data_IF_724687042127
#
_entry.id   IF_724687042127
#
_cell.length_a   1.000
_cell.length_b   1.000
_cell.length_c   1.000
_cell.angle_alpha   90.00
_cell.angle_beta   90.00
_cell.angle_gamma   90.00
#
_symmetry.space_group_name_H-M   'P 1'
#
loop_
_entity.id
_entity.type
_entity.pdbx_description
1 polymer ?
#
# COMPACT_ATOMS: atom_id res chain seq x y z
N UNK A 1 -28.65 -13.58 -8.39
CA UNK A 1 -28.15 -11.81 -7.89
C UNK A 1 -27.06 -12.53 -7.01
N UNK A 2 -25.70 -11.78 -7.05
CA UNK A 2 -24.99 -11.79 -5.93
C UNK A 2 -24.89 -11.21 -4.49
N UNK A 3 -24.99 -11.89 -3.57
CA UNK A 3 -25.38 -11.31 -2.22
C UNK A 3 -24.86 -10.42 -1.76
N UNK A 4 -25.61 -8.79 -1.62
CA UNK A 4 -25.33 -7.93 -1.46
C UNK A 4 -24.96 -7.62 -0.16
N UNK A 5 -23.52 -7.33 0.19
CA UNK A 5 -22.47 -6.89 0.83
C UNK A 5 -23.53 -6.14 2.23
N UNK A 6 -23.26 -6.11 3.69
CA UNK A 6 -23.37 -5.44 4.28
C UNK A 6 -22.33 -3.89 4.27
N UNK A 7 -21.45 -4.01 3.33
CA UNK A 7 -21.02 -2.95 3.24
C UNK A 7 -21.54 -2.40 2.10
N UNK A 8 -22.29 -3.02 1.09
CA UNK A 8 -22.72 -2.35 -0.22
C UNK A 8 -23.91 -1.62 0.67
N UNK A 9 -24.87 -1.94 1.33
CA UNK A 9 -26.23 -1.54 2.19
C UNK A 9 -25.67 0.20 2.96
N UNK A 10 -24.11 0.11 3.37
CA UNK A 10 -23.79 1.29 4.07
C UNK A 10 -23.38 2.29 2.78
N UNK A 11 -22.90 1.81 1.84
CA UNK A 11 -22.46 2.65 1.04
C UNK A 11 -23.37 3.50 0.11
N UNK A 12 -24.83 2.42 0.10
CA UNK A 12 -25.93 2.78 -0.88
C UNK A 12 -26.82 4.01 0.29
N UNK A 13 -26.63 3.59 1.62
CA UNK A 13 -27.12 4.95 2.59
C UNK A 13 -26.17 5.99 2.59
N UNK A 14 -25.11 5.89 2.56
CA UNK A 14 -24.36 7.45 1.87
C UNK A 14 -24.42 7.94 0.72
N UNK A 15 -24.58 7.10 -0.39
CA UNK A 15 -24.59 8.31 -1.82
C UNK A 15 -26.39 8.58 -1.60
N UNK A 16 -27.60 7.62 -1.09
CA UNK A 16 -28.77 7.88 -0.60
C UNK A 16 -29.10 9.49 -0.28
N UNK A 17 -28.09 9.56 0.77
CA UNK A 17 -27.85 11.05 1.99
C UNK A 17 -27.50 11.97 0.93
N UNK A 18 -26.32 11.61 0.23
CA UNK A 18 -25.48 12.66 -0.83
C UNK A 18 -26.61 13.21 -1.70
N UNK A 19 -27.27 12.22 -2.34
CA UNK A 19 -27.68 12.29 -3.81
C UNK A 19 -29.24 13.30 -3.13
N UNK A 20 -30.04 12.66 -2.05
CA UNK A 20 -30.70 14.10 -1.19
C UNK A 20 -30.13 15.31 -0.67
N UNK A 21 -29.17 15.62 -0.25
CA UNK A 21 -28.28 16.04 0.18
C UNK A 21 -28.46 17.95 -1.06
N UNK A 22 -27.97 17.06 -2.61
CA UNK A 22 -27.60 17.67 -3.25
C UNK A 22 -28.77 18.33 -4.08
N UNK A 23 -30.15 17.01 -4.45
CA UNK A 23 -31.42 17.69 -4.43
C UNK A 23 -32.37 18.36 -4.40
N UNK A 24 -32.48 18.04 -2.69
CA UNK A 24 -33.54 18.67 -1.71
C UNK A 24 -33.65 20.39 -2.11
N UNK A 25 -32.74 21.33 -1.99
CA UNK A 25 -32.76 22.46 -2.13
C UNK A 25 -33.61 23.12 -3.41
N UNK A 26 -33.14 22.44 -4.63
CA UNK A 26 -33.90 22.37 -6.46
C UNK A 26 -34.87 21.95 -6.42
N UNK A 27 -35.27 20.49 -5.79
CA UNK A 27 -36.43 19.59 -6.19
C UNK A 27 -37.35 19.15 -5.25
N UNK A 28 -36.90 19.47 -3.96
CA UNK A 28 -38.36 19.33 -2.81
C UNK A 28 -38.46 20.31 -1.89
N UNK A 29 -38.03 21.36 -2.01
CA UNK A 29 -38.28 22.73 -1.73
C UNK A 29 -37.52 22.57 -0.25
N UNK A 30 -36.29 22.31 -0.33
CA UNK A 30 -35.33 22.48 0.94
C UNK A 30 -35.68 20.90 1.89
N UNK A 31 -36.66 20.25 1.48
CA UNK A 31 -37.18 19.21 2.38
C UNK A 31 -36.04 17.75 2.15
N UNK A 32 -35.46 17.40 3.57
CA UNK A 32 -34.48 16.45 3.00
C UNK A 32 -34.76 15.23 3.81
N UNK A 33 -35.72 14.22 3.22
CA UNK A 33 -36.40 13.11 4.64
C UNK A 33 -34.94 12.40 4.51
N UNK A 34 -33.51 12.20 3.47
CA UNK A 34 -32.29 11.14 4.41
C UNK A 34 -32.44 11.80 5.39
N UNK A 35 -31.88 13.13 5.88
CA UNK A 35 -31.48 13.73 6.46
C UNK A 35 -32.35 13.44 7.82
N UNK A 36 -33.37 12.97 7.90
CA UNK A 36 -34.37 12.85 9.19
C UNK A 36 -34.39 11.20 9.63
N UNK A 37 -33.04 10.75 9.07
CA UNK A 37 -32.64 9.05 9.36
C UNK A 37 -31.81 9.32 9.75
N UNK A 38 -31.84 8.58 11.47
CA UNK A 38 -30.84 8.70 12.09
C UNK A 38 -29.29 8.14 11.34
N UNK A 39 -27.91 8.39 11.66
CA UNK A 39 -27.03 8.53 11.05
C UNK A 39 -26.67 6.44 10.90
N UNK A 40 -26.72 6.04 12.10
CA UNK A 40 -26.44 4.61 12.41
C UNK A 40 -27.83 3.89 12.14
N UNK A 41 -28.84 4.34 11.46
CA UNK A 41 -29.94 3.09 11.16
C UNK A 41 -29.80 2.59 9.95
N UNK A 42 -29.01 2.58 9.15
CA UNK A 42 -28.61 0.54 8.26
C UNK A 42 -27.27 0.18 8.81
N UNK A 43 -26.38 1.14 9.72
CA UNK A 43 -25.37 0.77 10.28
C UNK A 43 -25.51 -0.43 11.70
N UNK A 44 -26.77 -0.15 12.38
CA UNK A 44 -27.00 -0.66 13.69
C UNK A 44 -27.66 -2.45 13.25
N UNK A 45 -28.37 -1.62 12.00
CA UNK A 45 -29.03 -3.14 11.29
C UNK A 45 -27.72 -4.38 10.34
N UNK A 46 -27.09 -3.65 10.08
CA UNK A 46 -25.48 -4.57 9.03
C UNK A 46 -24.57 -4.46 9.99
N UNK A 47 -23.72 -5.83 9.87
CA UNK A 47 -22.81 -5.50 11.01
C UNK A 47 -21.45 -4.96 9.88
N UNK A 48 -21.24 -3.99 10.77
CA UNK A 48 -20.04 -3.27 9.85
C UNK A 48 -18.25 -3.96 9.66
N UNK A 49 -18.54 -4.00 8.05
CA UNK A 49 -16.90 -4.84 8.08
C UNK A 49 -15.84 -4.53 8.82
N UNK A 50 -15.23 -5.91 9.59
CA UNK A 50 -13.87 -5.88 10.38
C UNK A 50 -12.84 -5.33 9.88
N UNK A 51 -12.05 -4.88 9.73
CA UNK A 51 -10.44 -5.26 9.18
C UNK A 51 -10.34 -6.53 9.48
N UNK A 52 -9.69 -7.42 8.45
CA UNK A 52 -9.32 -8.69 8.64
C UNK A 52 -8.02 -8.94 9.55
N UNK A 53 -7.93 -9.71 11.09
CA UNK A 53 -6.66 -9.46 11.97
C UNK A 53 -5.66 -10.69 11.25
N UNK A 54 -6.02 -11.28 9.76
CA UNK A 54 -4.99 -11.93 9.07
C UNK A 54 -3.46 -11.19 9.00
N UNK A 55 -2.05 -12.00 9.16
CA UNK A 55 -1.33 -11.42 8.81
C UNK A 55 -0.14 -12.13 8.36
N UNK A 56 1.05 -12.15 8.30
CA UNK A 56 2.19 -13.04 7.65
C UNK A 56 3.54 -12.25 8.59
N UNK A 57 4.26 -13.57 8.21
CA UNK A 57 5.80 -13.38 9.25
C UNK A 57 6.37 -13.42 8.04
N UNK A 58 7.87 -13.10 9.02
CA UNK A 58 9.47 -13.25 8.35
C UNK A 58 9.71 -14.36 7.13
N UNK A 59 9.53 -15.59 8.03
CA UNK A 59 9.49 -16.82 7.24
C UNK A 59 8.92 -16.67 6.06
N UNK A 60 7.82 -16.45 6.36
CA UNK A 60 6.25 -16.42 4.82
C UNK A 60 7.00 -15.53 3.74
N UNK A 61 7.24 -14.50 4.43
CA UNK A 61 7.76 -13.23 3.01
C UNK A 61 9.23 -13.54 2.64
N UNK A 62 10.26 -14.21 3.34
CA UNK A 62 11.44 -14.62 3.15
C UNK A 62 11.29 -15.77 1.54
N UNK A 63 10.14 -16.71 2.48
CA UNK A 63 9.93 -17.63 0.77
C UNK A 63 9.30 -17.19 -0.36
N UNK A 64 8.34 -16.24 -0.10
CA UNK A 64 7.89 -15.83 -1.13
C UNK A 64 8.79 -14.84 -1.62
N UNK A 65 9.81 -14.26 -1.15
CA UNK A 65 10.74 -13.34 -1.63
C UNK A 65 11.79 -14.19 -2.65
N UNK A 66 12.06 -15.43 -2.06
CA UNK A 66 12.63 -16.65 -3.12
C UNK A 66 11.74 -16.95 -4.01
N UNK A 67 10.62 -17.56 -3.74
CA UNK A 67 9.48 -18.52 -4.35
C UNK A 67 9.44 -17.54 -6.19
N UNK A 68 9.39 -15.98 -5.87
CA UNK A 68 9.02 -14.72 -6.96
C UNK A 68 10.11 -14.92 -8.27
N UNK A 69 11.56 -15.27 -7.46
CA UNK A 69 12.59 -15.56 -8.33
C UNK A 69 12.29 -16.18 -9.88
N UNK A 70 11.29 -17.52 -9.13
CA UNK A 70 10.76 -18.18 -10.55
C UNK A 70 9.90 -17.29 -11.30
N UNK A 71 9.71 -16.23 -10.87
CA UNK A 71 8.89 -15.69 -12.21
C UNK A 71 9.42 -15.81 -13.82
N UNK A 72 8.95 -15.94 -14.78
CA UNK A 72 9.49 -15.73 -15.81
C UNK A 72 10.00 -14.15 -16.51
N UNK A 73 9.21 -13.09 -16.20
CA UNK A 73 9.38 -11.73 -15.95
C UNK A 73 10.20 -11.24 -15.07
N UNK A 74 11.08 -10.28 -15.64
CA UNK A 74 11.76 -9.53 -14.66
C UNK A 74 10.71 -8.57 -13.56
N UNK A 75 10.01 -8.05 -14.84
CA UNK A 75 8.67 -7.20 -14.51
C UNK A 75 7.95 -7.72 -12.92
N UNK A 76 7.44 -9.37 -13.32
CA UNK A 76 6.52 -9.58 -12.61
C UNK A 76 7.88 -10.15 -10.88
N UNK A 77 8.76 -10.09 -11.35
CA UNK A 77 9.75 -10.65 -10.12
C UNK A 77 9.83 -9.51 -9.10
N UNK A 78 10.16 -8.19 -9.72
CA UNK A 78 10.41 -7.14 -9.68
C UNK A 78 9.50 -6.35 -8.59
N UNK A 79 8.53 -5.78 -9.64
CA UNK A 79 6.88 -5.40 -8.98
C UNK A 79 6.79 -6.02 -7.25
N UNK A 80 7.01 -7.57 -7.54
CA UNK A 80 6.42 -8.35 -6.32
C UNK A 80 7.65 -7.83 -5.05
N UNK A 81 8.53 -8.35 -5.12
CA UNK A 81 9.79 -7.73 -4.41
C UNK A 81 10.03 -6.02 -4.20
N UNK A 82 9.69 -5.49 -4.95
CA UNK A 82 9.30 -3.96 -4.33
C UNK A 82 7.76 -3.85 -3.51
N UNK A 83 6.55 -4.28 -3.56
CA UNK A 83 6.03 -4.68 -3.03
C UNK A 83 6.28 -5.07 -1.33
N UNK A 84 7.00 -5.99 -1.87
CA UNK A 84 7.28 -6.64 -0.38
C UNK A 84 8.47 -5.45 0.54
N UNK A 85 9.37 -4.62 -0.07
CA UNK A 85 10.28 -3.90 0.26
C UNK A 85 9.51 -2.25 1.06
N UNK A 86 8.30 -2.22 -0.27
CA UNK A 86 8.11 -1.07 0.47
C UNK A 86 6.62 -0.63 0.78
N UNK A 87 5.66 -2.32 1.03
CA UNK A 87 4.58 -2.23 1.68
C UNK A 87 3.77 -1.68 0.70
N UNK A 88 3.76 -0.73 -0.43
CA UNK A 88 2.76 -0.07 -1.92
C UNK A 88 1.68 -0.85 -1.42
N UNK A 89 0.61 -0.68 -2.09
CA UNK A 89 -0.50 -1.32 -2.79
C UNK A 89 -0.27 -1.54 -4.60
N UNK A 90 -1.00 -2.93 -5.36
CA UNK A 90 -0.73 -2.88 -6.98
C UNK A 90 -0.98 -1.68 -7.16
N UNK A 91 -1.95 -1.05 -7.26
CA UNK A 91 -2.25 0.81 -7.56
C UNK A 91 -0.88 1.38 -7.50
N UNK A 92 0.02 1.29 -6.31
CA UNK A 92 1.05 1.92 -6.52
C UNK A 92 1.76 1.65 -7.32
N UNK A 93 2.59 0.18 -7.59
CA UNK A 93 3.20 -0.55 -8.38
C UNK A 93 2.74 -0.52 -9.85
N UNK A 94 1.35 -0.37 -10.29
CA UNK A 94 1.02 -0.06 -11.81
C UNK A 94 0.99 1.40 -12.12
N UNK A 95 0.83 2.26 -11.24
CA UNK A 95 1.20 4.03 -11.39
C UNK A 95 2.83 4.16 -11.09
N UNK A 96 3.78 3.49 -10.64
CA UNK A 96 4.79 4.20 -10.60
C UNK A 96 5.65 4.24 -12.53
N UNK A 97 5.97 5.69 -12.33
CA UNK A 97 6.41 5.78 -13.34
C UNK A 97 7.97 6.51 -13.59
N UNK A 98 8.36 6.88 -14.21
CA UNK A 98 10.43 6.98 -14.18
C UNK A 98 10.22 8.77 -13.36
N UNK A 99 9.49 9.16 -13.94
CA UNK A 99 9.82 10.93 -13.58
C UNK A 99 9.44 10.92 -11.62
N UNK A 100 8.92 9.85 -11.47
CA UNK A 100 8.60 9.82 -10.07
C UNK A 100 10.14 8.98 -9.17
N UNK A 101 10.72 8.52 -10.34
CA UNK A 101 11.81 7.66 -9.39
C UNK A 101 13.24 8.91 -9.56
N UNK A 102 14.00 9.76 -8.40
CA UNK A 102 14.85 10.91 -8.13
C UNK A 102 16.17 10.17 -7.51
N UNK A 103 16.54 9.59 -8.40
CA UNK A 103 17.99 8.65 -8.22
C UNK A 103 19.20 9.44 -7.44
N UNK A 104 19.13 10.64 -7.74
CA UNK A 104 20.16 11.57 -7.25
C UNK A 104 19.74 11.91 -5.96
N UNK A 105 18.49 12.33 -5.26
CA UNK A 105 17.92 12.32 -4.51
C UNK A 105 18.06 11.17 -3.50
N UNK A 106 17.60 10.17 -3.49
CA UNK A 106 17.83 8.61 -3.14
C UNK A 106 16.33 8.39 -3.04
N UNK A 107 15.47 8.72 -3.86
CA UNK A 107 13.90 8.52 -3.23
C UNK A 107 13.44 8.37 -4.36
N UNK A 108 11.80 7.81 -4.44
CA UNK A 108 10.78 7.85 -5.03
C UNK A 108 9.70 9.08 -4.13
N UNK A 109 9.24 9.62 -5.35
CA UNK A 109 7.90 10.51 -4.99
C UNK A 109 6.73 10.41 -5.56
N UNK A 110 5.43 9.82 -5.19
CA UNK A 110 4.26 9.93 -5.61
C UNK A 110 3.79 11.21 -5.26
N UNK A 111 3.49 12.00 -6.71
CA UNK A 111 2.91 13.36 -6.55
C UNK A 111 1.76 13.68 -5.99
N UNK A 112 1.81 14.40 -5.04
CA UNK A 112 0.43 15.49 -4.96
C UNK A 112 -0.48 15.57 -5.65
N UNK A 113 -1.69 16.25 -5.44
CA UNK A 113 -3.03 16.15 -6.14
C UNK A 113 -2.43 17.66 -6.05
N UNK A 114 -2.71 18.53 -7.74
CA UNK A 114 -3.26 19.78 -7.64
C UNK A 114 -4.46 20.15 -8.28
N UNK A 115 -4.76 21.56 -7.94
CA UNK A 115 -6.03 21.87 -8.57
C UNK A 115 -6.38 21.56 -10.11
N UNK A 116 -7.36 20.41 -10.04
CA UNK A 116 -7.82 19.87 -11.55
C UNK A 116 -7.20 18.85 -11.95
N UNK A 117 -6.09 18.79 -11.21
CA UNK A 117 -5.54 17.02 -11.34
C UNK A 117 -5.25 16.24 -10.15
N UNK A 118 -5.87 14.98 -9.48
CA UNK A 118 -6.02 13.97 -9.12
C UNK A 118 -4.45 13.79 -8.28
N UNK A 119 -3.59 13.88 -7.21
CA UNK A 119 -2.76 13.11 -6.91
C UNK A 119 -2.68 11.77 -6.78
N UNK A 120 -1.63 10.88 -7.26
CA UNK A 120 -1.21 9.38 -7.66
C UNK A 120 -1.55 8.75 -6.06
N UNK A 121 -1.51 9.30 -4.96
CA UNK A 121 -2.06 8.98 -3.88
C UNK A 121 -3.60 9.08 -3.26
N UNK A 122 -4.23 8.14 -2.38
CA UNK A 122 -5.38 8.58 -1.82
C UNK A 122 -5.89 9.74 -1.30
N UNK A 123 -4.79 10.09 -0.20
CA UNK A 123 -4.16 11.10 0.40
C UNK A 123 -4.05 12.51 0.05
N UNK A 124 -4.03 12.38 -1.74
CA UNK A 124 -3.95 13.55 -2.70
C UNK A 124 -2.31 14.17 -1.89
N UNK A 125 -1.23 13.87 -0.90
CA UNK A 125 -0.29 14.98 -0.41
C UNK A 125 0.94 13.69 -1.61
N UNK A 126 1.79 14.18 -1.14
CA UNK A 126 2.81 13.09 -1.75
C UNK A 126 2.91 12.53 -0.92
N UNK A 127 3.97 11.46 -1.45
CA UNK A 127 4.43 10.27 -0.97
C UNK A 127 5.76 9.67 -0.81
N UNK A 128 6.69 9.92 0.04
CA UNK A 128 8.18 10.08 -0.44
C UNK A 128 8.44 8.33 0.26
N UNK A 129 9.21 7.96 -0.67
CA UNK A 129 9.75 6.67 -0.18
C UNK A 129 11.51 6.70 -0.58
N UNK A 130 12.53 6.04 0.46
CA UNK A 130 13.68 6.33 0.36
C UNK A 130 14.48 4.81 -0.74
N UNK A 131 15.02 5.21 -1.93
CA UNK A 131 15.63 4.14 -2.25
C UNK A 131 16.97 4.22 -1.37
N UNK A 132 16.36 2.33 -1.23
CA UNK A 132 17.56 1.56 -0.38
C UNK A 132 18.34 0.59 -1.54
N UNK A 133 19.16 -0.21 -0.84
CA UNK A 133 20.24 -0.95 -1.76
C UNK A 133 19.02 -1.98 -2.82
N UNK A 134 18.01 -2.83 -2.09
CA UNK A 134 17.29 -3.41 -3.39
C UNK A 134 16.33 -2.66 -4.15
N UNK A 135 16.01 -1.82 -3.47
CA UNK A 135 15.31 -1.09 -4.38
C UNK A 135 15.70 -0.25 -5.83
N UNK A 136 17.39 0.45 -5.31
CA UNK A 136 18.11 0.64 -6.36
C UNK A 136 18.18 -0.44 -7.39
N UNK A 137 18.78 -1.26 -6.49
CA UNK A 137 18.69 -3.19 -7.82
C UNK A 137 17.56 -3.16 -8.51
N UNK A 138 16.60 -2.74 -8.15
CA UNK A 138 14.97 -3.04 -8.76
C UNK A 138 14.97 -2.31 -9.91
N UNK A 139 14.97 -1.17 -9.26
CA UNK A 139 15.35 -0.05 -10.67
C UNK A 139 16.13 -0.16 -11.69
N UNK A 140 17.54 -0.68 -11.39
CA UNK A 140 18.53 -0.83 -12.25
C UNK A 140 18.18 -1.78 -12.95
N UNK A 141 17.86 -2.76 -12.91
CA UNK A 141 17.59 -4.13 -13.14
C UNK A 141 15.89 -4.21 -13.99
N UNK A 142 15.26 -3.11 -13.95
CA UNK A 142 14.53 -2.58 -14.72
C UNK A 142 14.92 -1.71 -15.50
N UNK A 143 15.70 -0.79 -15.73
CA UNK A 143 16.18 -0.17 -16.82
C UNK A 143 17.21 -0.87 -17.75
N UNK A 144 17.96 -1.58 -16.90
CA UNK A 144 18.79 -2.59 -17.92
C UNK A 144 17.94 -3.80 -18.90
N UNK A 145 16.56 -3.79 -18.64
CA UNK A 145 15.55 -4.51 -19.17
C UNK A 145 15.13 -3.57 -20.21
N UNK A 146 14.80 -2.70 -19.69
CA UNK A 146 14.00 -1.40 -20.76
C UNK A 146 14.89 -0.30 -22.16
N UNK A 147 15.62 -1.09 -21.77
CA UNK A 147 17.25 -0.38 -22.79
C UNK A 147 17.54 -1.50 -23.39
N UNK A 148 17.34 -2.61 -22.82
CA UNK A 148 17.48 -3.92 -24.02
C UNK A 148 16.44 -4.70 -25.20
N UNK A 149 15.43 -3.55 -24.73
CA UNK A 149 14.13 -4.32 -25.74
C UNK A 149 13.94 -3.19 -26.93
N UNK A 150 13.99 -3.16 -28.11
CA UNK A 150 13.54 -2.05 -28.99
C UNK A 150 12.38 -1.56 -28.61
N UNK A 151 11.05 -2.34 -28.09
CA UNK A 151 9.62 -1.29 -28.04
C UNK A 151 9.30 -1.56 -26.75
N UNK A 152 9.28 -0.26 -25.92
CA UNK A 152 8.37 -0.78 -24.86
C UNK A 152 8.09 1.16 -24.29
N UNK A 153 7.22 0.72 -23.41
CA UNK A 153 6.49 1.99 -22.79
C UNK A 153 7.50 2.65 -22.07
N UNK A 154 8.36 3.43 -22.60
CA UNK A 154 9.03 4.33 -21.80
C UNK A 154 8.73 5.27 -20.23
N UNK A 155 7.57 5.65 -20.05
CA UNK A 155 6.91 6.39 -18.66
C UNK A 155 6.63 5.24 -17.58
N UNK A 156 6.35 4.11 -17.79
CA UNK A 156 6.20 3.25 -16.56
C UNK A 156 7.65 2.63 -16.08
N UNK A 157 7.72 2.26 -14.48
CA UNK A 157 8.42 1.46 -14.31
C UNK A 157 8.44 -0.11 -14.29
N UNK A 158 7.50 -0.42 -14.15
CA UNK A 158 6.91 -1.98 -14.23
C UNK A 158 5.75 -2.07 -15.65
N UNK A 159 5.97 -2.77 -16.47
CA UNK A 159 5.85 -3.01 -17.55
C UNK A 159 4.87 -4.80 -17.54
N UNK A 160 3.50 -4.90 -18.53
CA UNK A 160 3.07 -5.99 -18.30
C UNK A 160 4.27 -7.09 -19.39
N UNK A 161 3.86 -8.24 -18.71
CA UNK A 161 5.04 -8.66 -19.41
C UNK A 161 4.31 -9.65 -20.81
N UNK A 162 2.99 -9.09 -20.95
CA UNK A 162 2.40 -9.94 -22.49
C UNK A 162 2.78 -8.72 -23.43
N UNK A 163 2.25 -7.26 -22.80
CA UNK A 163 2.50 -5.99 -23.27
C UNK A 163 3.06 -4.87 -23.08
N UNK A 164 4.17 -5.22 -23.57
CA UNK A 164 5.06 -4.30 -22.64
C UNK A 164 5.01 -2.64 -22.68
N UNK A 165 4.18 -1.86 -23.87
CA UNK A 165 3.24 -0.67 -23.97
C UNK A 165 2.45 -0.39 -22.63
N UNK A 166 1.93 -0.92 -22.53
CA UNK A 166 0.87 -0.96 -20.95
C UNK A 166 1.77 -1.38 -19.52
N UNK A 167 1.44 -0.27 -18.70
CA UNK A 167 1.54 -0.05 -17.48
C UNK A 167 0.99 -1.60 -16.58
N UNK A 168 2.08 -2.55 -15.34
CA UNK A 168 1.78 -3.56 -14.82
C UNK A 168 0.56 -3.60 -14.50
N UNK A 169 -0.42 -4.94 -15.06
CA UNK A 169 -1.68 -5.24 -14.54
C UNK A 169 -1.88 -5.33 -12.58
N UNK A 170 -2.76 -4.26 -12.47
CA UNK A 170 -2.99 -4.54 -10.68
C UNK A 170 -3.42 -5.81 -10.32
N UNK A 171 -4.53 -6.74 -10.99
CA UNK A 171 -4.58 -7.76 -11.01
C UNK A 171 -3.71 -9.32 -11.09
N UNK A 172 -2.79 -9.05 -11.95
CA UNK A 172 -1.83 -9.78 -11.84
C UNK A 172 -0.43 -9.84 -10.69
N UNK A 173 -0.73 -8.55 -10.07
CA UNK A 173 -0.22 -8.32 -9.23
C UNK A 173 -0.79 -9.57 -7.61
N UNK A 174 -1.93 -9.72 -7.53
CA UNK A 174 -2.27 -10.60 -6.37
C UNK A 174 -2.56 -12.19 -6.78
N UNK A 175 -2.67 -12.14 -8.51
CA UNK A 175 -2.61 -13.37 -8.53
C UNK A 175 -0.62 -14.22 -8.08
N UNK A 176 -0.26 -13.00 -8.62
CA UNK A 176 1.40 -13.31 -8.11
C UNK A 176 1.63 -14.06 -6.88
N UNK A 177 2.06 -12.60 -6.21
CA UNK A 177 1.73 -13.23 -4.53
C UNK A 177 0.99 -14.92 -4.45
N UNK A 178 -0.62 -14.31 -4.69
CA UNK A 178 -1.25 -15.99 -3.89
C UNK A 178 -0.22 -17.24 -4.83
N UNK A 179 0.13 -17.13 -5.81
CA UNK A 179 0.90 -18.32 -6.41
C UNK A 179 2.20 -18.47 -5.85
N UNK A 180 2.91 -17.38 -5.89
CA UNK A 180 4.13 -17.74 -5.06
C UNK A 180 4.40 -17.49 -3.97
N UNK A 181 3.08 -17.14 -2.79
CA UNK A 181 2.93 -17.60 -1.27
C UNK A 181 3.39 -19.07 -0.84
N UNK A 182 4.31 -19.51 0.15
CA UNK A 182 4.34 -21.04 0.54
C UNK A 182 2.59 -21.08 1.26
N UNK A 183 2.50 -22.30 1.42
CA UNK A 183 1.45 -23.04 1.92
C UNK A 183 2.06 -22.76 3.31
N UNK A 184 0.49 -21.58 3.97
CA UNK A 184 0.25 -21.30 5.22
C UNK A 184 0.97 -20.01 5.53
N UNK A 185 0.81 -19.24 4.10
CA UNK A 185 1.24 -17.65 4.61
C UNK A 185 0.92 -17.22 5.38
N UNK A 186 -0.48 -17.30 5.53
CA UNK A 186 -1.42 -16.65 6.02
C UNK A 186 -1.69 -16.94 7.11
N UNK A 187 -1.58 -16.06 8.22
CA UNK A 187 -1.54 -16.63 9.40
C UNK A 187 -2.69 -15.69 10.37
N UNK A 188 -3.03 -16.25 11.69
CA UNK A 188 -4.27 -15.77 12.65
C UNK A 188 -5.66 -16.32 12.47
N UNK A 189 -6.56 -15.76 13.29
CA UNK A 189 -8.13 -16.17 12.90
C UNK A 189 -8.58 -15.63 12.37
N UNK A 190 -9.42 -16.19 11.21
CA UNK A 190 -10.59 -16.08 10.54
C UNK A 190 -11.88 -15.50 11.62
N UNK A 191 -12.62 -14.76 11.27
CA UNK A 191 -13.74 -14.32 12.02
C UNK A 191 -15.10 -14.26 11.03
N UNK A 192 -15.88 -14.86 11.27
CA UNK A 192 -17.10 -14.55 10.49
C UNK A 192 -17.92 -13.06 10.66
N UNK A 193 -17.87 -12.45 9.67
CA UNK A 193 -18.36 -11.51 9.21
C UNK A 193 -17.57 -10.52 8.90
N UNK A 194 -16.10 -10.60 8.71
CA UNK A 194 -14.73 -9.94 8.21
C UNK A 194 -15.35 -10.19 6.75
N UNK A 195 -15.72 -8.97 5.90
CA UNK A 195 -15.96 -8.58 4.53
C UNK A 195 -14.52 -8.11 3.84
N UNK A 196 -13.99 -7.31 4.43
CA UNK A 196 -12.78 -6.78 4.29
C UNK A 196 -11.83 -7.62 3.90
N UNK A 197 -11.20 -8.43 2.89
CA UNK A 197 -9.84 -9.24 2.68
C UNK A 197 -10.72 -10.69 2.72
N UNK A 198 -11.92 -11.10 3.10
CA UNK A 198 -12.56 -12.39 3.03
C UNK A 198 -11.49 -13.19 1.81
N UNK A 199 -11.28 -12.79 0.89
CA UNK A 199 -10.57 -13.69 0.17
C UNK A 199 -8.75 -12.82 -0.25
N UNK A 200 -8.53 -11.98 0.19
CA UNK A 200 -7.39 -11.26 -0.32
C UNK A 200 -6.75 -10.65 1.17
N UNK A 201 -6.02 -11.65 1.97
CA UNK A 201 -5.06 -11.25 3.00
C UNK A 201 -3.79 -10.44 2.37
N UNK A 202 -3.37 -11.08 0.99
CA UNK A 202 -2.42 -11.39 0.03
C UNK A 202 -2.00 -9.53 -0.10
N UNK A 203 -3.21 -8.91 -0.94
CA UNK A 203 -2.59 -7.57 -1.01
C UNK A 203 -2.63 -6.60 0.13
N UNK A 204 -2.93 -7.23 1.17
CA UNK A 204 -2.93 -6.12 2.33
C UNK A 204 -1.37 -7.06 3.33
N UNK A 205 -0.84 -8.00 2.85
CA UNK A 205 -0.04 -8.40 3.36
C UNK A 205 1.58 -7.93 3.46
N UNK A 206 1.68 -7.24 2.55
CA UNK A 206 2.93 -7.11 2.73
C UNK A 206 2.87 -5.83 3.16
N UNK A 207 2.14 -4.77 3.33
CA UNK A 207 2.01 -3.47 3.91
C UNK A 207 1.95 -4.28 5.54
N UNK A 208 0.80 -4.90 5.93
CA UNK A 208 0.61 -5.80 7.21
C UNK A 208 2.13 -5.87 7.75
N UNK A 209 3.38 -6.52 7.57
CA UNK A 209 4.08 -7.17 7.54
C UNK A 209 5.24 -5.77 8.03
N UNK A 210 5.21 -5.04 6.70
CA UNK A 210 6.00 -3.84 7.03
C UNK A 210 6.23 -2.90 8.37
N UNK A 211 4.20 -2.43 8.29
CA UNK A 211 3.83 -2.17 9.88
C UNK A 211 4.61 -2.81 10.80
N UNK A 212 4.38 -3.78 10.82
CA UNK A 212 4.66 -5.29 12.35
C UNK A 212 5.98 -5.06 12.54
N UNK A 213 7.00 -5.06 11.08
CA UNK A 213 8.10 -5.79 10.95
C UNK A 213 9.19 -4.71 11.60
N UNK A 214 8.97 -3.50 11.09
CA UNK A 214 9.41 -1.83 11.31
C UNK A 214 9.29 -1.75 12.76
N UNK A 215 8.46 -1.85 13.23
CA UNK A 215 7.91 -1.76 14.72
C UNK A 215 8.97 -2.33 15.78
N UNK A 216 8.82 -4.09 14.95
CA UNK A 216 9.55 -4.71 15.85
C UNK A 216 11.25 -4.47 15.71
N UNK A 217 12.10 -4.29 14.58
CA UNK A 217 13.10 -3.84 14.32
C UNK A 217 13.62 -2.24 14.76
N UNK A 218 12.51 -1.53 15.27
CA UNK A 218 12.99 0.14 15.82
C UNK A 218 12.70 -0.47 17.19
N UNK A 219 12.17 -1.12 17.93
CA UNK A 219 11.91 -1.33 18.93
C UNK A 219 13.57 -2.41 19.15
N UNK A 220 13.87 -2.77 18.85
CA UNK A 220 15.25 -3.61 19.07
C UNK A 220 16.94 -2.62 19.03
N UNK A 221 16.17 -1.12 17.93
CA UNK A 221 17.49 -0.04 17.98
C UNK A 221 16.92 0.13 18.98
N UNK A 222 16.22 0.53 20.48
CA UNK A 222 16.07 1.32 21.15
C UNK A 222 14.71 2.25 21.10
N UNK A 223 14.05 2.17 20.05
CA UNK A 223 13.04 3.15 20.09
C UNK A 223 11.74 3.20 20.53
N UNK A 224 11.33 4.13 21.20
CA UNK A 224 10.22 4.15 22.25
C UNK A 224 8.48 3.46 21.59
N UNK A 225 7.89 3.14 22.46
CA UNK A 225 6.72 2.75 21.77
C UNK A 225 5.76 3.66 20.91
N UNK A 226 5.87 4.97 21.21
CA UNK A 226 5.25 6.00 20.82
C UNK A 226 6.29 6.40 19.15
N UNK A 227 7.17 6.48 19.29
CA UNK A 227 8.33 6.72 17.94
C UNK A 227 8.34 5.59 17.01
N UNK A 228 8.34 4.17 17.49
CA UNK A 228 8.18 3.37 16.49
C UNK A 228 6.70 3.15 16.10
N UNK A 229 5.53 3.73 16.76
CA UNK A 229 4.61 3.60 16.00
C UNK A 229 4.37 4.57 15.17
N UNK A 230 4.59 5.40 15.38
CA UNK A 230 4.99 6.52 14.08
C UNK A 230 5.40 6.76 12.93
N UNK A 231 7.33 5.63 12.97
CA UNK A 231 8.17 5.30 11.95
C UNK A 231 7.25 4.54 11.14
N UNK A 232 6.17 3.81 12.02
CA UNK A 232 5.50 2.44 10.83
C UNK A 232 4.73 3.03 10.09
N UNK A 233 3.56 4.35 10.90
CA UNK A 233 3.13 5.45 10.29
C UNK A 233 3.36 5.84 8.94
N UNK A 234 4.66 7.06 9.07
CA UNK A 234 5.25 7.32 8.55
C UNK A 234 5.65 6.43 6.73
N UNK A 235 5.99 5.58 7.21
CA UNK A 235 6.55 4.25 6.34
C UNK A 235 5.21 4.31 5.00
N UNK A 236 4.13 4.03 5.60
CA UNK A 236 2.56 4.04 4.84
C UNK A 236 1.89 5.26 4.44
N UNK A 237 2.44 5.98 4.86
CA UNK A 237 1.46 7.16 4.39
C UNK A 237 0.03 7.08 5.32
N UNK A 238 0.37 7.12 6.27
CA UNK A 238 -0.71 6.85 7.13
C UNK A 238 -1.18 7.89 8.10
N UNK A 239 -1.95 9.15 7.70
CA UNK A 239 -2.19 10.53 9.17
C UNK A 239 -2.61 9.22 10.57
N UNK A 240 -2.57 10.05 11.85
CA UNK A 240 -3.49 9.62 12.79
C UNK A 240 -4.69 10.55 12.21
N UNK A 241 -5.74 9.78 13.01
CA UNK A 241 -7.14 9.89 13.21
C UNK A 241 -6.97 11.15 13.95
N UNK A 242 -6.35 11.13 15.22
CA UNK A 242 -6.59 12.26 16.39
C UNK A 242 -5.75 13.70 16.12
N UNK A 243 -5.11 13.34 14.60
CA UNK A 243 -4.34 14.70 14.82
C UNK A 243 -4.94 16.20 14.18
N UNK A 244 -4.94 17.25 14.78
CA UNK A 244 -5.86 18.60 14.38
C UNK A 244 -5.59 19.67 12.98
N UNK A 245 -6.16 19.02 12.04
CA UNK A 245 -6.05 19.16 10.41
C UNK A 245 -5.03 20.48 10.49
N UNK A 246 -5.50 21.65 11.44
CA UNK A 246 -4.62 22.69 11.25
C UNK A 246 -3.04 22.87 12.00
N UNK A 247 -2.85 21.94 12.46
CA UNK A 247 -1.66 21.89 13.25
C UNK A 247 -0.57 21.48 11.66
N UNK A 248 -0.75 20.92 10.90
CA UNK A 248 -0.09 19.97 9.90
C UNK A 248 0.12 21.92 8.88
N UNK A 249 -0.58 22.72 8.96
CA UNK A 249 -0.44 24.42 8.76
C UNK A 249 0.74 24.92 9.18
N UNK A 250 1.50 24.95 10.26
CA UNK A 250 1.70 25.72 11.07
C UNK A 250 3.07 24.78 11.40
N UNK A 251 3.39 23.68 10.87
CA UNK A 251 4.64 22.60 11.43
C UNK A 251 5.33 22.12 9.92
N UNK A 252 6.34 23.01 9.76
CA UNK A 252 7.41 22.76 8.77
C UNK A 252 8.63 22.07 8.87
N UNK A 253 8.48 21.26 9.96
CA UNK A 253 9.81 20.87 10.68
C UNK A 253 10.02 20.12 9.81
N UNK A 254 9.69 18.74 8.91
CA UNK A 254 10.47 18.31 8.14
C UNK A 254 10.50 18.83 6.53
N UNK A 255 10.05 19.89 6.16
CA UNK A 255 10.68 20.45 5.30
C UNK A 255 11.99 21.31 5.34
N UNK A 256 11.81 21.73 6.52
CA UNK A 256 13.18 22.46 7.40
C UNK A 256 14.58 20.97 7.24
N UNK A 257 13.92 20.28 8.72
CA UNK A 257 15.28 19.42 8.75
C UNK A 257 15.04 18.11 8.20
N UNK A 258 13.97 17.64 6.93
CA UNK A 258 14.56 16.37 6.45
C UNK A 258 14.27 14.92 7.23
N UNK A 259 13.95 15.04 8.11
CA UNK A 259 13.52 14.22 9.75
C UNK A 259 12.61 13.22 9.02
N UNK A 260 12.15 13.00 8.18
CA UNK A 260 10.85 11.95 8.17
C UNK A 260 11.81 10.95 7.03
N UNK A 261 11.96 11.43 6.22
CA UNK A 261 13.30 10.71 5.16
C UNK A 261 14.06 10.13 6.07
N UNK A 262 14.65 10.81 6.58
CA UNK A 262 15.94 10.18 7.40
C UNK A 262 15.76 8.98 8.19
N UNK A 263 14.37 9.11 8.92
CA UNK A 263 13.49 8.00 9.58
C UNK A 263 13.22 7.13 8.59
N UNK A 264 12.54 7.31 7.85
CA UNK A 264 11.94 5.99 6.78
C UNK A 264 12.92 5.60 6.33
N UNK A 265 14.49 5.78 5.74
CA UNK A 265 15.53 5.30 5.22
C UNK A 265 15.91 4.41 6.16
N UNK A 266 16.34 4.88 7.59
CA UNK A 266 16.44 3.64 8.40
C UNK A 266 15.63 2.41 8.64
N UNK A 267 14.39 2.75 8.77
CA UNK A 267 12.99 2.28 8.93
C UNK A 267 12.79 0.46 7.75
N UNK A 268 13.06 1.42 6.29
CA UNK A 268 13.11 0.18 5.71
C UNK A 268 14.35 -0.02 5.37
N UNK A 269 15.49 0.07 5.18
CA UNK A 269 17.19 -0.29 5.24
C UNK A 269 17.10 -1.29 6.42
N UNK A 270 16.47 -1.54 7.63
CA UNK A 270 16.20 -2.03 8.29
C UNK A 270 15.32 -3.30 8.04
N UNK A 271 14.33 -3.16 7.49
CA UNK A 271 13.12 -3.82 7.17
C UNK A 271 13.53 -5.04 5.81
N UNK A 272 14.30 -4.65 4.98
CA UNK A 272 14.80 -4.83 3.79
C UNK A 272 16.08 -6.00 4.41
N UNK A 273 17.14 -5.52 4.97
CA UNK A 273 18.18 -6.14 5.80
C UNK A 273 17.39 -7.38 6.42
N UNK A 274 16.32 -7.40 6.62
CA UNK A 274 15.83 -8.41 8.01
C UNK A 274 15.43 -9.98 7.17
N UNK A 275 13.99 -9.51 6.17
CA UNK A 275 14.17 -9.75 4.97
C UNK A 275 15.30 -10.80 4.18
N UNK A 276 15.97 -10.05 4.12
CA UNK A 276 17.16 -10.35 3.06
C UNK A 276 18.13 -11.66 4.03
N UNK A 277 18.21 -11.28 5.40
CA UNK A 277 19.01 -12.33 5.96
C UNK A 277 18.40 -13.14 6.37
N UNK A 278 16.57 -13.55 6.73
CA UNK A 278 15.97 -14.30 6.68
C UNK A 278 15.89 -15.22 5.23
N UNK A 279 15.95 -14.51 4.45
CA UNK A 279 16.08 -15.66 3.15
C UNK A 279 17.26 -16.12 2.82
N UNK A 280 18.06 -15.76 2.78
CA UNK A 280 19.72 -16.51 2.74
C UNK A 280 19.81 -17.23 4.08
N UNK A 281 19.15 -17.27 5.46
CA UNK A 281 19.31 -18.28 5.98
C UNK A 281 18.22 -19.65 5.51
N UNK A 282 17.08 -19.13 5.00
CA UNK A 282 16.33 -20.21 4.20
C UNK A 282 16.90 -21.22 2.90
N UNK A 283 17.80 -20.25 2.24
CA UNK A 283 18.76 -20.81 1.19
C UNK A 283 20.05 -21.76 1.91
N UNK A 284 20.19 -21.60 2.83
CA UNK A 284 21.18 -22.29 3.44
C UNK A 284 20.90 -24.09 4.12
N UNK A 285 19.36 -23.83 4.45
CA UNK A 285 18.57 -25.00 5.51
C UNK A 285 18.41 -25.79 4.12
N UNK A 286 18.03 -25.32 2.78
CA UNK A 286 16.88 -26.45 1.62
C UNK A 286 17.93 -26.54 0.92
#
# INVERSE_FOLDING_TARGET
MPPRSNNNALELFAELRRFWKFCSPTLCNGRNVAASLPDDYVSSRVQKPTPTRLFTDIESIAKLWLNVAACTSVHQKNAVRFMIITGVRPINVHNLRWDYVHEDAGEIVYPEGVIGMRGAMKTQKAFRLPITPEIRRIIDEQKAWRDSVPECNNDFVFLQPRDPMQPFSKRSLDKLVKTYSPKGAVKGMKHDGTIKGREGAFNTMCRKFLKSNVIALMKERGYSRSDRREISLLCLHHSSKSDDPMAEHYDFSDEILQEEIALKREAFEAHERSILAQAALLRRRG
#
